data_IF_995001000503
#
_entry.id   IF_995001000503
#
_cell.length_a   1.000
_cell.length_b   1.000
_cell.length_c   1.000
_cell.angle_alpha   90.00
_cell.angle_beta   90.00
_cell.angle_gamma   90.00
#
_symmetry.space_group_name_H-M   'P 1'
#
loop_
_entity.id
_entity.type
_entity.pdbx_description
1 polymer ?
#
# COMPACT_ATOMS: atom_id res chain seq x y z
N UNK A 1 -12.47 -12.86 -17.80
CA UNK A 1 -11.68 -13.21 -16.87
C UNK A 1 -10.51 -11.71 -16.78
N UNK A 2 -10.08 -11.27 -17.60
CA UNK A 2 -9.26 -10.60 -17.84
C UNK A 2 -9.44 -8.67 -17.79
N UNK A 3 -10.79 -8.53 -18.35
CA UNK A 3 -11.36 -7.00 -18.15
C UNK A 3 -12.06 -6.77 -16.56
N UNK A 4 -12.59 -8.05 -16.11
CA UNK A 4 -12.71 -7.46 -14.76
C UNK A 4 -11.52 -7.45 -13.77
N UNK A 5 -10.51 -7.50 -13.84
CA UNK A 5 -9.10 -7.37 -13.39
C UNK A 5 -8.60 -6.23 -12.66
N UNK A 6 -8.37 -5.22 -14.09
CA UNK A 6 -8.37 -3.81 -14.24
C UNK A 6 -9.19 -2.95 -13.75
N UNK A 7 -10.65 -2.91 -13.73
CA UNK A 7 -11.90 -2.33 -13.49
C UNK A 7 -11.92 -2.20 -11.83
N UNK A 8 -11.79 -3.36 -11.33
CA UNK A 8 -11.27 -3.67 -9.82
C UNK A 8 -10.15 -2.98 -8.98
N UNK A 9 -9.38 -3.28 -9.48
CA UNK A 9 -7.82 -2.54 -9.47
C UNK A 9 -8.03 -0.77 -8.65
N UNK A 10 -8.48 -0.49 -10.20
CA UNK A 10 -8.44 1.06 -9.97
C UNK A 10 -9.46 1.51 -9.08
N UNK A 11 -10.94 0.79 -9.10
CA UNK A 11 -11.57 1.24 -8.43
C UNK A 11 -11.57 0.56 -6.56
N UNK A 12 -10.74 -0.31 -6.32
CA UNK A 12 -10.75 -0.81 -5.11
C UNK A 12 -9.24 0.40 -4.49
N UNK A 13 -8.47 0.70 -5.25
CA UNK A 13 -7.45 2.01 -4.94
C UNK A 13 -8.62 2.86 -4.60
N UNK A 14 -9.36 3.70 -4.64
CA UNK A 14 -10.19 4.96 -3.91
C UNK A 14 -10.87 4.34 -2.88
N UNK A 15 -10.93 2.46 -2.19
CA UNK A 15 -11.79 2.25 -1.02
C UNK A 15 -10.60 1.86 -0.38
N UNK A 16 -9.26 1.74 -0.39
CA UNK A 16 -8.64 1.39 0.61
C UNK A 16 -7.34 2.66 0.81
N UNK A 17 -7.72 3.06 2.06
CA UNK A 17 -6.90 3.87 2.57
C UNK A 17 -5.50 3.63 3.34
N UNK A 18 -4.56 3.94 2.55
CA UNK A 18 -3.15 3.64 2.92
C UNK A 18 -2.61 4.55 3.94
N UNK A 19 -2.91 5.95 3.67
CA UNK A 19 -2.96 7.10 4.73
C UNK A 19 -3.23 6.91 5.78
N UNK A 20 -2.91 6.29 6.80
CA UNK A 20 -3.06 5.79 8.61
C UNK A 20 -3.55 7.13 8.98
N UNK A 21 -3.31 8.07 8.93
CA UNK A 21 -3.30 9.71 9.08
C UNK A 21 -4.83 9.45 9.56
N UNK A 22 -5.62 9.84 8.17
CA UNK A 22 -6.89 10.18 7.91
C UNK A 22 -7.55 9.16 8.68
N UNK A 23 -7.10 8.07 9.67
CA UNK A 23 -8.02 6.95 10.23
C UNK A 23 -8.03 7.18 12.09
N UNK A 24 -7.10 8.34 11.83
CA UNK A 24 -6.95 8.84 13.08
C UNK A 24 -7.82 9.96 13.95
N UNK A 25 -8.01 9.75 15.13
CA UNK A 25 -8.77 10.65 15.51
C UNK A 25 -8.18 12.67 14.85
N UNK A 26 -8.75 13.23 14.81
CA UNK A 26 -8.65 14.48 14.59
C UNK A 26 -8.27 15.95 15.66
N UNK A 27 -8.69 15.40 16.84
CA UNK A 27 -7.95 15.86 17.93
C UNK A 27 -7.12 15.24 18.65
N UNK A 28 -6.01 14.66 17.88
CA UNK A 28 -4.73 14.74 18.35
C UNK A 28 -3.95 15.25 17.87
N UNK A 29 -3.00 15.84 19.16
CA UNK A 29 -1.55 16.78 18.96
C UNK A 29 -0.97 17.16 17.30
N UNK A 30 -0.92 15.88 17.08
CA UNK A 30 0.25 15.31 16.06
C UNK A 30 -0.78 15.91 14.74
N UNK A 31 -1.86 15.55 14.85
CA UNK A 31 -2.97 15.85 13.36
C UNK A 31 -3.59 17.03 13.25
N UNK A 32 -3.35 18.10 14.60
CA UNK A 32 -4.01 19.46 14.15
C UNK A 32 -2.26 19.94 13.75
N UNK A 33 -1.06 19.48 14.42
CA UNK A 33 0.22 20.20 14.05
C UNK A 33 0.34 19.66 12.54
N UNK A 34 -0.03 18.47 12.01
CA UNK A 34 0.24 19.00 10.35
C UNK A 34 -1.01 19.48 9.53
N UNK A 35 -1.82 19.70 9.82
CA UNK A 35 -2.62 20.47 9.57
C UNK A 35 -2.40 22.06 9.41
N UNK A 36 -1.85 22.39 10.66
CA UNK A 36 -1.45 23.75 10.81
C UNK A 36 -0.27 23.62 10.09
N UNK A 37 0.45 22.63 9.53
CA UNK A 37 2.01 22.93 8.29
C UNK A 37 1.56 23.05 6.95
N UNK A 38 0.39 22.39 6.91
CA UNK A 38 -0.41 22.33 5.57
C UNK A 38 -1.19 23.72 5.34
N UNK A 39 -1.93 24.36 6.44
CA UNK A 39 -2.38 25.67 6.03
C UNK A 39 -1.50 27.14 6.52
N UNK A 40 -0.77 27.15 6.84
CA UNK A 40 0.12 28.20 7.08
C UNK A 40 1.48 28.26 6.47
N UNK A 41 2.02 26.58 5.84
CA UNK A 41 3.21 26.43 5.33
C UNK A 41 2.99 26.07 3.85
N UNK A 42 1.62 25.45 3.18
CA UNK A 42 1.49 24.93 2.15
C UNK A 42 2.58 23.26 2.11
N UNK A 43 2.88 22.96 3.44
CA UNK A 43 3.27 21.59 3.30
C UNK A 43 2.48 20.27 3.60
N UNK A 44 2.61 19.58 2.50
CA UNK A 44 1.14 18.39 2.40
C UNK A 44 2.46 17.24 2.63
N UNK A 45 3.73 16.76 2.17
CA UNK A 45 4.62 15.60 2.07
C UNK A 45 5.81 16.36 1.93
N UNK A 46 6.67 16.35 2.89
CA UNK A 46 8.00 16.51 2.35
C UNK A 46 9.23 15.24 2.28
N UNK A 47 9.61 15.05 1.10
CA UNK A 47 10.23 13.60 1.00
C UNK A 47 12.16 14.11 1.55
N UNK A 48 13.07 13.19 1.82
CA UNK A 48 14.16 13.38 2.17
C UNK A 48 15.15 12.85 0.72
N UNK A 49 15.94 13.25 0.62
CA UNK A 49 17.30 12.48 -0.57
C UNK A 49 18.50 12.76 0.42
N UNK A 50 18.81 11.60 0.20
CA UNK A 50 20.53 10.94 0.44
C UNK A 50 21.12 10.90 -0.79
N UNK A 51 22.12 11.71 -1.31
CA UNK A 51 22.79 11.65 -2.25
C UNK A 51 23.79 11.70 -2.26
N UNK A 52 25.32 11.15 -2.72
CA UNK A 52 26.32 11.10 -2.95
C UNK A 52 27.41 12.73 -2.44
N UNK A 53 27.90 12.95 -0.95
CA UNK A 53 28.39 13.71 -0.97
C UNK A 53 29.69 14.29 -1.95
N UNK A 54 30.03 13.47 -2.75
CA UNK A 54 30.90 13.19 -3.93
C UNK A 54 30.33 14.47 -4.52
N UNK A 55 29.20 14.56 -4.99
CA UNK A 55 28.48 15.48 -5.55
C UNK A 55 28.90 16.87 -6.20
N UNK A 56 29.47 17.11 -7.41
CA UNK A 56 30.01 18.84 -6.75
C UNK A 56 28.90 19.67 -7.36
N UNK A 57 29.08 20.74 -6.30
CA UNK A 57 28.00 21.58 -6.43
C UNK A 57 27.09 22.63 -7.19
N UNK A 58 27.69 22.26 -8.53
CA UNK A 58 27.22 22.52 -9.75
C UNK A 58 26.07 21.40 -10.30
N UNK A 59 26.57 20.13 -9.96
CA UNK A 59 25.78 19.35 -10.23
C UNK A 59 24.50 19.22 -9.17
N UNK A 60 24.69 19.20 -8.09
CA UNK A 60 24.31 19.36 -7.34
C UNK A 60 23.05 20.64 -7.26
N UNK A 61 22.94 21.71 -7.84
CA UNK A 61 22.34 22.45 -7.93
C UNK A 61 21.81 22.62 -9.15
N UNK A 62 22.09 21.69 -9.67
CA UNK A 62 21.07 21.26 -11.68
C UNK A 62 20.49 19.92 -11.00
N UNK A 63 20.53 19.15 -10.11
CA UNK A 63 19.26 18.13 -9.60
C UNK A 63 18.04 18.97 -9.33
N UNK A 64 18.69 20.09 -7.99
CA UNK A 64 17.71 20.46 -7.43
C UNK A 64 16.42 21.66 -8.15
N UNK A 65 17.12 22.39 -9.30
CA UNK A 65 16.51 23.00 -10.50
C UNK A 65 15.92 22.03 -11.18
N UNK A 66 16.08 21.09 -11.58
CA UNK A 66 15.73 19.94 -12.70
C UNK A 66 13.78 19.52 -11.31
N UNK A 67 14.47 18.97 -10.17
CA UNK A 67 14.22 18.84 -9.06
C UNK A 67 12.34 19.81 -8.78
N UNK A 68 12.70 20.73 -8.64
CA UNK A 68 12.06 22.08 -8.93
C UNK A 68 10.85 22.40 -9.48
N UNK A 69 11.03 22.06 -10.99
CA UNK A 69 10.14 22.11 -12.23
C UNK A 69 8.95 20.56 -12.35
N UNK A 70 9.30 19.75 -11.56
CA UNK A 70 8.49 18.22 -11.35
C UNK A 70 6.98 19.02 -10.91
N UNK A 71 5.90 18.35 -11.05
CA UNK A 71 4.80 19.12 -10.91
C UNK A 71 4.28 18.87 -9.66
N UNK A 72 3.97 19.77 -8.71
CA UNK A 72 3.21 19.48 -7.36
C UNK A 72 4.61 19.82 -6.13
N UNK A 73 5.97 20.38 -6.85
CA UNK A 73 6.55 20.11 -6.01
C UNK A 73 6.76 21.59 -5.66
N UNK A 74 7.06 22.12 -4.74
CA UNK A 74 7.07 23.87 -4.22
C UNK A 74 7.99 24.23 -3.74
N UNK A 75 9.36 23.57 -3.55
CA UNK A 75 10.65 24.10 -3.00
C UNK A 75 11.56 22.84 -2.99
N UNK A 76 12.41 23.03 -3.13
CA UNK A 76 13.92 21.57 -3.24
C UNK A 76 14.79 22.95 -2.08
N UNK A 77 15.27 22.09 -1.63
CA UNK A 77 16.30 22.52 0.26
C UNK A 77 17.25 21.37 0.04
N UNK A 78 18.48 22.12 -0.69
CA UNK A 78 20.22 21.77 -0.19
C UNK A 78 21.12 22.54 0.64
N UNK A 79 22.29 22.31 0.60
CA UNK A 79 22.85 23.14 1.06
C UNK A 79 23.69 24.03 0.10
N UNK A 80 23.49 23.57 -1.18
CA UNK A 80 24.00 24.22 -2.39
C UNK A 80 22.94 25.03 -3.03
N UNK A 81 21.23 25.05 -2.73
CA UNK A 81 20.30 26.08 -2.62
C UNK A 81 20.33 27.36 -1.94
N UNK A 82 20.74 27.05 -0.42
CA UNK A 82 20.93 28.12 0.53
C UNK A 82 22.04 29.03 0.19
N UNK A 83 22.88 28.46 -0.22
CA UNK A 83 24.35 29.19 -0.61
C UNK A 83 24.64 29.59 -1.82
N UNK A 84 23.71 28.97 -3.34
CA UNK A 84 24.04 29.62 -4.40
C UNK A 84 25.34 28.96 -4.63
N UNK A 85 25.78 28.98 -6.02
CA UNK A 85 27.06 28.45 -6.60
C UNK A 85 27.78 29.58 -6.08
N UNK A 86 27.81 30.67 -5.92
CA UNK A 86 28.95 31.90 -5.95
C UNK A 86 29.89 31.62 -4.10
N UNK A 87 28.83 31.26 -3.55
CA UNK A 87 29.64 31.41 -2.20
C UNK A 87 30.62 30.77 -1.77
N UNK A 88 31.87 30.75 -1.47
CA UNK A 88 33.21 30.18 -0.83
C UNK A 88 32.55 28.99 0.21
N UNK A 89 32.81 27.86 0.29
CA UNK A 89 32.65 26.73 1.63
C UNK A 89 33.25 27.78 3.14
N UNK A 90 34.20 28.24 3.03
CA UNK A 90 34.40 28.91 3.91
C UNK A 90 33.92 30.09 4.54
N UNK A 91 32.46 30.65 3.96
CA UNK A 91 32.03 31.31 4.59
C UNK A 91 30.98 30.68 4.89
N UNK A 92 30.44 29.67 5.22
CA UNK A 92 29.22 28.81 5.61
C UNK A 92 29.43 28.34 7.18
N UNK A 93 28.58 28.66 7.69
CA UNK A 93 28.53 28.12 9.27
C UNK A 93 28.27 26.42 9.23
N UNK A 94 29.98 25.76 10.35
CA UNK A 94 29.50 24.67 10.04
C UNK A 94 28.57 23.70 10.76
N UNK A 95 27.60 24.66 11.52
CA UNK A 95 26.32 24.15 12.11
C UNK A 95 25.38 23.52 10.82
N UNK A 96 25.63 24.36 10.01
CA UNK A 96 24.71 24.31 8.70
C UNK A 96 25.16 23.13 7.64
N UNK A 97 26.46 23.12 7.50
CA UNK A 97 27.27 22.02 6.33
C UNK A 97 26.77 20.83 7.44
N UNK A 98 27.11 21.16 8.69
CA UNK A 98 27.23 19.36 9.14
C UNK A 98 26.06 19.06 9.52
N UNK A 99 24.90 19.73 9.28
CA UNK A 99 23.15 19.26 9.41
C UNK A 99 22.63 18.57 8.35
N UNK A 100 23.48 19.16 6.88
CA UNK A 100 22.88 18.81 5.76
C UNK A 100 23.92 18.28 4.98
N UNK A 101 25.08 18.02 5.19
CA UNK A 101 26.16 17.28 4.26
C UNK A 101 27.10 16.86 5.97
N UNK A 102 27.78 15.08 5.33
CA UNK A 102 28.55 14.57 5.86
C UNK A 102 29.45 13.62 5.18
N UNK A 103 30.40 13.11 5.86
CA UNK A 103 31.58 12.41 4.41
C UNK A 103 30.93 11.95 3.31
N UNK A 104 30.14 11.20 3.83
CA UNK A 104 29.45 10.10 2.63
C UNK A 104 27.55 10.26 1.82
N UNK A 105 27.22 11.39 2.60
CA UNK A 105 25.65 11.93 1.86
C UNK A 105 25.73 12.63 2.11
N UNK A 106 25.02 13.75 1.07
CA UNK A 106 24.46 15.58 1.49
C UNK A 106 22.90 14.86 1.35
N UNK A 107 22.12 15.81 2.63
CA UNK A 107 20.89 15.99 2.69
C UNK A 107 19.95 16.63 2.02
N UNK A 108 18.93 16.04 1.43
CA UNK A 108 18.48 17.20 0.59
C UNK A 108 16.91 17.11 0.70
N UNK A 109 16.29 18.36 1.41
CA UNK A 109 14.79 18.12 1.41
C UNK A 109 14.13 18.95 0.51
N UNK A 110 12.92 18.20 -0.29
CA UNK A 110 11.88 18.43 -1.26
C UNK A 110 10.57 18.31 -0.77
N UNK A 111 9.76 19.33 -1.11
CA UNK A 111 8.37 19.40 -0.26
C UNK A 111 7.29 19.52 -1.49
N UNK A 112 6.51 18.74 -1.44
CA UNK A 112 5.39 18.10 -2.30
C UNK A 112 4.34 18.74 -1.97
N UNK A 113 3.19 19.26 -2.89
CA UNK A 113 1.60 19.98 -2.60
C UNK A 113 0.71 18.62 -2.32
N UNK A 114 1.15 17.60 -2.84
CA UNK A 114 0.05 16.12 -3.22
C UNK A 114 0.36 15.30 -1.79
N UNK A 115 -0.83 14.85 -1.21
CA UNK A 115 -0.91 14.35 -0.17
C UNK A 115 -0.19 12.49 -0.07
N UNK A 116 -0.29 11.82 0.93
CA UNK A 116 0.69 10.62 1.04
C UNK A 116 -0.61 9.48 0.31
N UNK A 117 -0.23 8.62 -0.36
CA UNK A 117 -0.92 7.48 -0.80
C UNK A 117 -1.91 8.28 -2.11
N UNK A 118 -1.50 9.19 -2.65
CA UNK A 118 -2.02 9.89 -4.15
C UNK A 118 -1.58 9.13 -5.12
N UNK A 119 -2.41 8.80 -6.67
CA UNK A 119 -1.28 8.54 -7.71
C UNK A 119 -0.44 9.71 -7.75
N UNK A 120 -0.98 10.95 -8.02
CA UNK A 120 0.26 12.45 -8.55
C UNK A 120 1.35 12.02 -7.75
N UNK A 121 1.25 12.02 -6.23
CA UNK A 121 2.31 11.95 -5.75
C UNK A 121 3.55 10.55 -5.76
N UNK A 122 2.75 9.19 -6.23
CA UNK A 122 3.54 8.36 -6.71
C UNK A 122 4.13 8.56 -7.94
N UNK A 123 3.49 8.67 -9.00
CA UNK A 123 4.17 9.67 -10.26
C UNK A 123 5.35 10.64 -10.25
N UNK A 124 4.75 11.37 -9.05
CA UNK A 124 6.18 12.65 -8.78
C UNK A 124 7.38 11.71 -7.93
N UNK A 125 7.45 11.34 -7.27
CA UNK A 125 8.35 10.05 -6.55
C UNK A 125 9.27 9.15 -7.78
N UNK A 126 8.32 8.91 -8.49
CA UNK A 126 9.25 7.97 -10.03
C UNK A 126 9.58 9.13 -10.41
N UNK A 127 9.03 10.12 -10.93
CA UNK A 127 10.17 11.61 -11.46
C UNK A 127 11.10 11.61 -10.84
N UNK A 128 10.94 12.24 -9.61
CA UNK A 128 12.22 12.30 -8.66
C UNK A 128 13.17 11.61 -8.92
N UNK A 129 12.71 9.81 -7.87
CA UNK A 129 14.03 9.28 -8.25
C UNK A 129 14.73 8.68 -9.71
N UNK A 130 14.25 9.10 -10.60
CA UNK A 130 14.48 9.36 -12.51
C UNK A 130 15.50 10.14 -12.25
N UNK A 131 15.11 11.68 -11.77
CA UNK A 131 16.60 13.02 -11.64
C UNK A 131 17.26 12.48 -10.92
N UNK A 132 17.28 11.91 -9.50
CA UNK A 132 18.49 11.96 -8.53
C UNK A 132 19.16 10.63 -9.33
N UNK A 133 18.72 9.54 -10.06
CA UNK A 133 19.48 8.18 -10.27
C UNK A 133 20.68 9.02 -11.58
N UNK A 134 19.74 9.92 -11.96
CA UNK A 134 20.60 10.57 -13.10
C UNK A 134 22.10 10.99 -12.69
N UNK A 135 22.03 11.60 -11.66
CA UNK A 135 22.86 12.65 -10.41
C UNK A 135 23.58 11.19 -9.70
N UNK A 136 23.20 10.29 -9.43
CA UNK A 136 23.63 9.39 -8.31
C UNK A 136 22.98 7.90 -8.43
N UNK A 137 23.23 7.33 -9.01
CA UNK A 137 23.00 6.23 -9.27
C UNK A 137 22.23 5.16 -7.47
N UNK A 138 23.07 5.74 -6.55
CA UNK A 138 22.86 5.28 -5.10
C UNK A 138 22.29 6.28 -4.42
N UNK A 139 21.83 7.31 -5.03
CA UNK A 139 20.76 8.40 -4.33
C UNK A 139 19.66 7.21 -3.74
N UNK A 140 19.32 7.78 -2.60
CA UNK A 140 17.73 7.28 -2.12
C UNK A 140 16.75 8.64 -1.42
N UNK A 141 15.73 8.64 -2.24
CA UNK A 141 14.40 9.24 -2.01
C UNK A 141 13.68 8.53 -0.77
N UNK A 142 13.98 9.28 0.49
CA UNK A 142 13.28 8.61 1.91
C UNK A 142 12.14 9.36 2.06
N UNK A 143 11.18 9.27 3.22
CA UNK A 143 10.26 10.13 3.70
C UNK A 143 8.54 9.01 3.53
N UNK A 144 7.54 9.77 4.26
CA UNK A 144 6.61 9.35 4.36
C UNK A 144 5.94 8.79 2.64
N UNK A 145 6.06 9.50 2.11
CA UNK A 145 5.45 9.62 0.40
C UNK A 145 5.73 7.91 0.04
N UNK A 146 7.68 7.87 -0.22
CA UNK A 146 8.32 6.86 -0.92
C UNK A 146 7.97 5.82 -0.26
N UNK A 147 7.92 5.97 1.47
CA UNK A 147 7.79 4.58 2.35
C UNK A 147 6.37 3.69 1.85
N UNK A 148 5.30 5.09 1.47
CA UNK A 148 3.91 4.58 1.45
C UNK A 148 3.95 4.10 0.05
N UNK A 149 4.29 4.23 -0.70
CA UNK A 149 4.27 4.07 -2.24
C UNK A 149 5.53 2.78 -2.84
N UNK A 150 6.18 2.09 -1.65
CA UNK A 150 6.80 1.01 -1.70
C UNK A 150 5.68 0.22 -0.80
N UNK A 151 4.95 0.31 0.47
CA UNK A 151 4.41 -0.45 0.74
C UNK A 151 3.01 -0.85 -0.11
N UNK A 152 2.39 0.22 -0.52
CA UNK A 152 1.66 -0.17 -1.86
C UNK A 152 1.91 -1.41 -2.94
N UNK A 153 2.79 -1.25 -3.75
CA UNK A 153 3.96 -2.13 -4.53
C UNK A 153 3.62 -3.29 -3.94
N UNK A 154 4.88 -3.30 -2.84
CA UNK A 154 4.57 -4.51 -1.71
C UNK A 154 3.48 -5.74 -1.35
N UNK A 155 2.32 -4.91 -1.11
CA UNK A 155 1.16 -5.28 -0.46
C UNK A 155 0.39 -5.74 -1.28
N UNK A 156 0.27 -4.98 -2.55
CA UNK A 156 -0.39 -5.24 -3.90
C UNK A 156 -0.13 -6.56 -4.52
N UNK A 157 1.40 -7.23 -4.41
CA UNK A 157 2.07 -7.97 -4.70
C UNK A 157 2.45 -9.33 -4.35
N UNK A 158 2.29 -9.02 -2.52
CA UNK A 158 2.16 -10.22 -1.48
C UNK A 158 0.51 -10.56 -1.46
N UNK A 159 -0.06 -9.90 -1.38
CA UNK A 159 -1.34 -10.29 -1.40
C UNK A 159 -1.95 -11.19 -2.68
N UNK A 160 -1.76 -10.86 -3.93
CA UNK A 160 -1.87 -11.70 -5.06
C UNK A 160 -0.99 -13.00 -4.73
N UNK A 161 0.11 -12.92 -4.49
CA UNK A 161 0.51 -14.33 -3.84
C UNK A 161 0.36 -15.14 -2.69
N UNK A 162 -0.14 -14.47 -2.24
CA UNK A 162 -0.63 -15.14 -0.78
C UNK A 162 -2.25 -15.42 -0.80
N UNK A 163 -2.87 -14.47 -1.65
CA UNK A 163 -4.25 -15.33 -1.90
C UNK A 163 -4.26 -16.54 -2.58
N UNK A 164 -3.35 -16.51 -3.68
CA UNK A 164 -3.42 -17.37 -5.17
C UNK A 164 -2.81 -19.06 -4.66
N UNK A 165 -1.62 -18.51 -3.32
CA UNK A 165 -1.30 -20.33 -2.54
C UNK A 165 -2.21 -20.82 -1.44
N UNK A 166 -2.65 -19.65 -0.61
CA UNK A 166 -3.94 -19.94 0.11
C UNK A 166 -5.62 -20.62 -0.57
N UNK A 167 -5.76 -20.17 -1.91
CA UNK A 167 -6.84 -21.06 -2.31
C UNK A 167 -6.50 -22.46 -3.14
N UNK A 168 -5.18 -22.21 -3.47
CA UNK A 168 -4.75 -23.15 -3.50
C UNK A 168 -4.14 -24.56 -3.53
N UNK A 169 -3.59 -24.17 -1.50
CA UNK A 169 -3.80 -24.84 -0.52
C UNK A 169 -5.10 -25.49 -0.33
N UNK A 170 -6.20 -24.63 -0.19
CA UNK A 170 -7.44 -25.17 0.30
C UNK A 170 -8.28 -25.92 -0.37
N UNK A 171 -7.90 -25.61 -1.89
CA UNK A 171 -8.33 -26.39 -3.07
C UNK A 171 -8.05 -27.91 -2.99
N UNK A 172 -6.40 -28.34 -2.84
CA UNK A 172 -5.96 -29.36 -2.36
C UNK A 172 -6.32 -30.21 -0.97
N UNK A 173 -6.35 -29.21 -0.09
CA UNK A 173 -7.26 -30.16 1.24
C UNK A 173 -8.29 -30.99 1.01
N UNK A 174 -9.32 -29.81 0.26
CA UNK A 174 -10.75 -30.39 -0.12
C UNK A 174 -10.62 -31.47 -0.85
N UNK A 175 -9.75 -30.92 -2.09
CA UNK A 175 -9.97 -32.39 -2.89
C UNK A 175 -9.73 -33.82 -2.26
N UNK A 176 -8.75 -33.85 -1.20
CA UNK A 176 -7.88 -34.80 -0.71
C UNK A 176 -8.69 -35.30 0.65
N UNK A 177 -9.38 -34.48 1.08
CA UNK A 177 -10.61 -34.48 2.20
C UNK A 177 -12.32 -35.29 1.22
N UNK A 178 -12.20 -34.69 0.47
CA UNK A 178 -13.58 -35.70 0.06
C UNK A 178 -13.44 -36.25 -1.45
N UNK A 179 -12.39 -36.40 -1.66
CA UNK A 179 -12.00 -37.47 -3.16
C UNK A 179 -12.89 -37.30 -4.28
N UNK A 180 -13.24 -35.62 -4.79
CA UNK A 180 -13.97 -35.19 -5.74
C UNK A 180 -13.48 -33.69 -5.90
N UNK A 181 -13.39 -33.52 -7.33
CA UNK A 181 -12.59 -32.37 -7.88
C UNK A 181 -13.87 -31.62 -8.17
N UNK A 182 -15.22 -31.95 -8.06
CA UNK A 182 -16.34 -30.66 -8.30
C UNK A 182 -16.43 -29.88 -7.28
N UNK A 183 -16.38 -30.91 -5.44
CA UNK A 183 -16.52 -29.74 -4.34
C UNK A 183 -15.85 -28.77 -3.90
N UNK A 184 -14.24 -28.92 -4.17
CA UNK A 184 -13.27 -27.99 -3.88
C UNK A 184 -13.80 -26.67 -5.21
N UNK A 185 -14.21 -26.98 -6.36
CA UNK A 185 -14.56 -25.78 -6.96
C UNK A 185 -15.89 -25.13 -6.43
N UNK A 186 -17.20 -25.90 -6.53
CA UNK A 186 -17.75 -25.32 -5.56
C UNK A 186 -18.12 -24.23 -4.45
N UNK A 187 -17.44 -25.16 -3.30
CA UNK A 187 -16.83 -24.29 -2.13
C UNK A 187 -16.14 -23.01 -2.03
N UNK A 188 -15.10 -23.28 -2.64
CA UNK A 188 -14.07 -21.95 -2.89
C UNK A 188 -14.93 -21.55 -3.49
N UNK A 189 -15.04 -21.71 -4.90
CA UNK A 189 -15.76 -20.62 -5.67
C UNK A 189 -16.73 -19.64 -5.02
N UNK A 190 -17.77 -20.39 -4.24
CA UNK A 190 -19.12 -19.63 -3.45
C UNK A 190 -18.19 -18.91 -2.08
N UNK A 191 -16.58 -19.06 -1.59
CA UNK A 191 -16.52 -19.00 -0.20
C UNK A 191 -15.93 -17.23 -1.18
N UNK A 192 -14.79 -17.19 -1.88
CA UNK A 192 -14.41 -16.67 -2.84
C UNK A 192 -15.10 -15.40 -3.78
N UNK A 193 -16.94 -15.74 -3.85
CA UNK A 193 -17.40 -14.94 -3.90
C UNK A 193 -18.66 -13.92 -2.91
N UNK A 194 -18.27 -15.28 -1.91
CA UNK A 194 -18.65 -14.16 -0.35
C UNK A 194 -17.82 -12.84 -0.04
N UNK A 195 -16.54 -13.18 -0.10
CA UNK A 195 -15.52 -12.16 0.23
C UNK A 195 -15.60 -11.61 -1.05
N UNK A 196 -15.97 -11.38 -2.32
CA UNK A 196 -15.85 -10.57 -2.90
C UNK A 196 -17.33 -9.68 -2.65
N UNK A 197 -17.67 -9.63 -2.47
CA UNK A 197 -19.30 -9.39 -1.75
C UNK A 197 -19.28 -8.54 -0.70
N UNK A 198 -18.38 -8.69 0.54
CA UNK A 198 -18.43 -8.83 1.47
C UNK A 198 -16.96 -7.16 1.45
N UNK A 199 -16.12 -7.60 0.41
CA UNK A 199 -14.99 -6.21 -0.02
C UNK A 199 -15.56 -5.39 -0.93
N UNK A 200 -16.88 -5.61 -1.38
CA UNK A 200 -17.84 -4.69 -2.40
C UNK A 200 -18.91 -3.79 -1.79
N UNK A 201 -18.65 -3.73 -0.17
CA UNK A 201 -20.04 -3.15 0.29
C UNK A 201 -19.57 -1.59 0.48
N UNK A 202 -18.40 -1.55 1.03
CA UNK A 202 -17.40 -0.20 1.31
C UNK A 202 -17.68 0.65 0.25
N UNK A 203 -17.94 0.51 -0.96
CA UNK A 203 -17.79 1.11 -2.33
C UNK A 203 -19.54 1.23 -2.64
N UNK A 204 -20.30 0.55 -2.08
CA UNK A 204 -21.58 1.38 -1.97
C UNK A 204 -22.49 2.31 -0.39
N UNK A 205 -21.14 2.27 0.15
CA UNK A 205 -21.48 2.75 1.56
C UNK A 205 -20.56 4.37 1.87
N UNK A 206 -19.73 4.25 0.90
CA UNK A 206 -18.79 5.29 0.87
C UNK A 206 -17.76 5.30 2.23
N UNK A 207 -17.60 4.07 2.61
CA UNK A 207 -16.62 3.78 4.04
C UNK A 207 -15.30 3.61 3.32
N UNK A 208 -14.37 4.15 3.75
CA UNK A 208 -12.65 4.22 3.56
C UNK A 208 -12.16 2.90 4.41
N UNK A 209 -11.58 1.83 3.97
CA UNK A 209 -10.80 0.60 4.61
C UNK A 209 -9.46 0.85 5.19
N UNK A 210 -9.08 1.14 6.20
CA UNK A 210 -7.33 0.91 6.11
C UNK A 210 -7.07 -0.43 5.09
N UNK A 211 -5.89 -0.17 4.44
CA UNK A 211 -5.32 -1.34 3.49
C UNK A 211 -4.93 -2.96 4.23
N UNK A 212 -4.61 -2.63 5.67
CA UNK A 212 -4.54 -4.10 6.36
C UNK A 212 -5.75 -4.81 6.30
N UNK A 213 -6.84 -3.82 6.35
CA UNK A 213 -8.33 -4.59 6.92
C UNK A 213 -8.75 -5.50 5.79
N UNK A 214 -8.43 -5.44 4.53
CA UNK A 214 -8.79 -6.12 3.30
C UNK A 214 -7.83 -7.36 3.49
N UNK A 215 -6.51 -7.07 4.21
CA UNK A 215 -5.70 -8.61 4.28
C UNK A 215 -6.43 -9.19 5.42
N UNK A 216 -7.25 -8.80 6.41
CA UNK A 216 -7.49 -9.53 7.49
C UNK A 216 -8.62 -10.11 7.11
N UNK A 217 -9.42 -9.26 6.91
CA UNK A 217 -10.92 -9.76 6.04
C UNK A 217 -10.60 -11.05 4.91
N UNK A 218 -9.93 -10.80 4.02
CA UNK A 218 -9.83 -11.84 3.44
C UNK A 218 -9.26 -13.31 3.96
N UNK A 219 -8.08 -12.93 4.72
CA UNK A 219 -7.35 -14.31 5.35
C UNK A 219 -8.32 -15.03 6.12
N UNK A 220 -9.15 -14.07 7.14
CA UNK A 220 -9.88 -14.39 8.11
C UNK A 220 -11.12 -15.35 7.57
N UNK A 221 -11.91 -14.83 6.94
CA UNK A 221 -13.38 -15.09 6.31
C UNK A 221 -12.39 -16.29 5.17
N UNK A 222 -11.61 -16.79 4.77
CA UNK A 222 -11.36 -17.76 3.88
C UNK A 222 -11.07 -18.96 5.02
N UNK A 223 -10.12 -18.84 6.12
CA UNK A 223 -10.19 -19.46 6.69
C UNK A 223 -11.05 -20.19 7.50
N UNK A 224 -11.68 -19.22 8.65
CA UNK A 224 -13.07 -19.51 9.17
C UNK A 224 -14.46 -19.78 8.12
N UNK A 225 -14.44 -19.88 6.74
CA UNK A 225 -15.64 -20.36 6.22
C UNK A 225 -15.11 -21.56 5.61
N UNK A 226 -14.01 -22.03 5.38
CA UNK A 226 -13.50 -23.37 4.91
C UNK A 226 -14.03 -24.14 5.84
N UNK A 227 -13.83 -23.99 7.27
CA UNK A 227 -13.76 -25.00 8.38
C UNK A 227 -15.46 -25.28 8.52
N UNK A 228 -16.00 -24.76 8.35
CA UNK A 228 -17.69 -24.51 8.46
C UNK A 228 -18.25 -25.40 7.37
N UNK A 229 -17.40 -24.51 6.15
CA UNK A 229 -18.06 -25.30 4.98
C UNK A 229 -17.75 -26.77 4.45
N UNK A 230 -16.60 -27.27 5.51
CA UNK A 230 -16.42 -29.11 5.39
C UNK A 230 -17.07 -29.24 6.10
N UNK A 231 -17.55 -28.76 7.61
CA UNK A 231 -17.86 -29.77 8.34
C UNK A 231 -19.67 -29.86 8.30
N UNK A 232 -20.04 -29.06 7.27
CA UNK A 232 -21.21 -29.15 6.97
C UNK A 232 -21.53 -30.20 5.40
N UNK A 233 -20.45 -29.97 4.63
CA UNK A 233 -20.27 -31.24 3.62
C UNK A 233 -19.92 -32.66 4.32
N UNK A 234 -19.06 -32.36 5.17
CA UNK A 234 -19.04 -33.70 5.61
C UNK A 234 -20.44 -34.43 6.30
N UNK A 235 -20.73 -33.89 7.04
CA UNK A 235 -22.40 -33.86 7.96
C UNK A 235 -23.23 -34.37 6.83
N UNK A 236 -23.71 -33.74 5.91
CA UNK A 236 -24.13 -33.93 4.26
C UNK A 236 -24.44 -35.32 3.72
N UNK A 237 -22.91 -35.71 3.50
CA UNK A 237 -22.43 -37.17 2.80
C UNK A 237 -23.13 -37.99 3.64
N UNK A 238 -22.48 -37.77 5.03
CA UNK A 238 -22.75 -38.74 6.46
C UNK A 238 -23.78 -39.32 6.46
N UNK A 239 -24.93 -38.37 6.21
CA UNK A 239 -26.20 -38.53 5.99
C UNK A 239 -27.17 -38.96 4.41
N UNK A 240 -26.75 -38.35 3.99
CA UNK A 240 -27.03 -39.45 2.80
C UNK A 240 -26.69 -41.08 2.45
N UNK A 241 -25.53 -40.58 3.05
CA UNK A 241 -25.11 -42.47 2.85
C UNK A 241 -25.94 -43.50 4.11
N UNK A 242 -26.03 -42.61 4.98
CA UNK A 242 -27.44 -43.70 5.64
C UNK A 242 -28.88 -44.03 5.62
N UNK A 243 -28.97 -43.39 3.78
CA UNK A 243 -30.37 -43.54 3.28
C UNK A 243 -31.19 -41.86 3.56
N UNK A 244 -31.16 -41.03 3.84
CA UNK A 244 -31.55 -39.90 4.38
C UNK A 244 -31.65 -39.15 2.88
N UNK A 245 -33.15 -38.30 2.21
CA UNK A 245 -33.50 -37.69 1.54
C UNK A 245 -32.34 -36.88 1.50
N UNK A 246 -32.17 -35.68 -0.09
CA UNK A 246 -31.59 -34.58 0.22
C UNK A 246 -31.91 -33.47 0.73
N UNK A 247 -33.51 -33.17 1.45
CA UNK A 247 -34.06 -32.06 2.01
C UNK A 247 -33.80 -32.87 3.89
N UNK A 248 -33.61 -34.10 4.15
CA UNK A 248 -33.45 -34.26 5.54
C UNK A 248 -32.13 -34.32 5.27
N UNK A 249 -31.36 -34.54 4.98
CA UNK A 249 -29.36 -34.52 4.86
C UNK A 249 -29.23 -33.13 5.48
N UNK A 250 -29.96 -32.06 4.09
CA UNK A 250 -29.53 -30.59 4.30
C UNK A 250 -29.45 -30.06 5.82
N UNK A 251 -31.07 -30.38 6.21
CA UNK A 251 -31.72 -29.99 7.53
C UNK A 251 -31.38 -30.37 8.64
N UNK A 252 -30.54 -31.58 8.16
CA UNK A 252 -29.80 -32.42 9.98
C UNK A 252 -28.39 -31.57 9.40
N UNK A 253 -27.69 -31.95 8.54
CA UNK A 253 -26.09 -30.84 8.96
C UNK A 253 -26.02 -29.48 8.74
N UNK A 254 -27.26 -28.83 8.53
CA UNK A 254 -27.48 -27.09 8.92
C UNK A 254 -27.67 -27.07 10.18
N UNK A 255 -28.41 -27.95 10.98
CA UNK A 255 -29.26 -27.64 12.37
C UNK A 255 -27.73 -27.82 13.42
N UNK A 256 -26.78 -28.87 13.08
CA UNK A 256 -25.73 -29.78 13.68
C UNK A 256 -24.76 -28.91 13.48
N UNK A 257 -24.44 -28.23 12.91
CA UNK A 257 -23.26 -26.97 12.14
C UNK A 257 -23.17 -25.65 13.18
#
# INVERSE_FOLDING_TARGET
MHCMTRISQQECRGILEYNLDETLPKELPSIIANEKLKEDYDMNTTHMILADSAIDGADAGRMLSEMEKVDGIKWALGLYSLIGPTIPKSMIPNSVTSALKNDKYQLILVNSEYKVATDELNDQIKELNTILHNYDENGMLIGEGPLTADLIDITDTDFKHVSAVSIGIIFVIIMLLFKSVSLPFILVGVIEFAIFVNMGIPYYTGTKLPFVASIVIGTIQLGSTVDYAILMTTRYKRERNHGANKYDAITTAHRVS
#
